data_IF_616106596547
#
_entry.id   IF_616106596547
#
_cell.length_a   1.000
_cell.length_b   1.000
_cell.length_c   1.000
_cell.angle_alpha   90.00
_cell.angle_beta   90.00
_cell.angle_gamma   90.00
#
_symmetry.space_group_name_H-M   'P 1'
#
loop_
_entity.id
_entity.type
_entity.pdbx_description
1 polymer ?
#
# COMPACT_ATOMS: atom_id res chain seq x y z
N UNK A 1 41.25 -23.10 20.57
CA UNK A 1 40.41 -24.02 19.79
C UNK A 1 39.91 -23.04 18.31
N UNK A 2 40.35 -23.98 16.93
CA UNK A 2 39.61 -23.22 15.96
C UNK A 2 39.19 -23.89 15.08
N UNK A 3 38.06 -23.61 15.04
CA UNK A 3 36.47 -24.04 14.46
C UNK A 3 37.00 -24.10 13.34
N UNK A 4 37.09 -24.95 12.47
CA UNK A 4 37.22 -25.36 10.91
C UNK A 4 35.73 -24.85 10.14
N UNK A 5 35.81 -23.35 9.44
CA UNK A 5 34.53 -23.09 8.75
C UNK A 5 34.66 -24.50 7.69
N UNK A 6 33.85 -25.15 7.75
CA UNK A 6 33.62 -26.14 6.54
C UNK A 6 33.21 -25.51 5.41
N UNK A 7 33.72 -24.82 4.51
CA UNK A 7 32.80 -24.54 3.21
C UNK A 7 32.21 -25.44 2.51
N UNK A 8 30.72 -25.89 2.74
CA UNK A 8 30.13 -25.85 2.04
C UNK A 8 29.88 -25.42 0.74
N UNK A 9 30.73 -26.13 -0.61
CA UNK A 9 30.28 -25.48 -1.99
C UNK A 9 28.78 -25.41 -1.63
N UNK A 10 28.13 -24.44 -2.29
CA UNK A 10 26.71 -24.04 -2.41
C UNK A 10 27.00 -25.22 -3.52
N UNK A 11 25.49 -26.14 -3.23
CA UNK A 11 25.12 -26.87 -4.81
C UNK A 11 25.07 -26.55 -5.86
N UNK A 12 24.50 -25.10 -6.61
CA UNK A 12 24.73 -24.61 -7.38
C UNK A 12 26.33 -24.21 -8.30
N UNK A 13 27.16 -23.89 -7.82
CA UNK A 13 28.19 -23.75 -8.72
C UNK A 13 28.38 -24.38 -9.94
N UNK A 14 28.03 -25.83 -9.95
CA UNK A 14 27.99 -26.59 -11.52
C UNK A 14 27.24 -25.87 -12.46
N UNK A 15 26.01 -25.23 -11.63
CA UNK A 15 25.11 -24.48 -13.26
C UNK A 15 25.66 -23.40 -13.70
N UNK A 16 26.49 -22.40 -12.94
CA UNK A 16 27.13 -21.32 -13.12
C UNK A 16 28.53 -21.60 -14.78
N UNK A 17 29.16 -22.80 -14.82
CA UNK A 17 30.08 -23.10 -14.81
C UNK A 17 29.93 -23.18 -16.47
N UNK A 18 30.44 -22.78 -17.53
CA UNK A 18 29.67 -22.88 -19.18
C UNK A 18 30.49 -24.12 -19.63
N UNK A 19 31.06 -24.48 -19.19
CA UNK A 19 31.48 -26.30 -19.28
C UNK A 19 29.82 -27.37 -19.15
N UNK A 20 28.81 -26.49 -18.27
CA UNK A 20 27.27 -27.44 -18.22
C UNK A 20 26.85 -27.43 -19.86
N UNK A 21 27.10 -26.31 -20.38
CA UNK A 21 26.52 -26.39 -21.99
C UNK A 21 26.98 -27.58 -22.59
N UNK A 22 28.29 -28.03 -22.52
CA UNK A 22 28.31 -29.29 -23.32
C UNK A 22 28.01 -30.63 -23.02
N UNK A 23 28.05 -30.43 -21.17
CA UNK A 23 27.09 -31.64 -20.60
C UNK A 23 25.34 -32.12 -21.09
N UNK A 24 24.82 -30.70 -21.07
CA UNK A 24 23.76 -31.21 -21.52
C UNK A 24 23.43 -30.55 -22.80
N UNK A 25 23.97 -30.53 -23.84
CA UNK A 25 24.10 -30.90 -25.26
C UNK A 25 24.64 -32.60 -25.65
N UNK A 26 25.17 -32.94 -25.15
CA UNK A 26 25.50 -34.92 -24.79
C UNK A 26 24.52 -35.45 -24.32
N UNK A 27 23.69 -35.05 -23.21
CA UNK A 27 22.70 -35.86 -22.68
C UNK A 27 21.24 -35.08 -23.96
N UNK A 28 20.96 -34.41 -24.41
CA UNK A 28 19.70 -33.98 -25.33
C UNK A 28 20.55 -34.84 -26.40
N UNK A 29 21.69 -35.17 -27.31
CA UNK A 29 21.74 -36.27 -28.27
C UNK A 29 21.39 -37.56 -27.96
N UNK A 30 21.50 -37.76 -26.96
CA UNK A 30 21.10 -39.20 -26.23
C UNK A 30 19.53 -39.33 -26.04
N UNK A 31 18.59 -38.50 -26.04
CA UNK A 31 17.47 -39.05 -25.77
C UNK A 31 17.15 -39.02 -24.43
N UNK A 32 18.17 -39.13 -23.34
CA UNK A 32 17.84 -38.94 -22.13
C UNK A 32 16.74 -38.16 -21.35
N UNK A 33 15.83 -38.62 -20.44
CA UNK A 33 14.63 -38.40 -19.63
C UNK A 33 15.27 -36.22 -19.23
N UNK A 34 15.16 -35.28 -19.01
CA UNK A 34 15.09 -34.13 -18.62
C UNK A 34 14.63 -34.14 -17.04
N UNK A 35 15.24 -33.61 -16.22
CA UNK A 35 14.83 -33.23 -15.12
C UNK A 35 13.95 -31.97 -14.85
N UNK A 36 12.86 -31.56 -14.12
CA UNK A 36 12.20 -30.04 -14.49
C UNK A 36 13.24 -29.61 -13.41
N UNK A 37 13.85 -30.05 -12.28
CA UNK A 37 15.09 -28.71 -11.39
C UNK A 37 15.55 -28.26 -11.80
N UNK A 38 16.51 -29.28 -13.51
CA UNK A 38 17.49 -28.25 -14.23
C UNK A 38 17.27 -26.78 -14.58
N UNK A 39 16.03 -26.88 -15.26
CA UNK A 39 15.54 -25.35 -15.36
C UNK A 39 15.67 -24.61 -14.09
N UNK A 40 15.25 -24.94 -12.52
CA UNK A 40 15.17 -24.07 -11.50
C UNK A 40 16.77 -23.87 -11.43
N UNK A 41 17.26 -24.80 -11.50
CA UNK A 41 18.81 -24.93 -10.94
C UNK A 41 19.88 -24.00 -12.17
N UNK A 42 19.43 -23.80 -13.14
CA UNK A 42 20.27 -22.97 -13.78
C UNK A 42 19.38 -21.69 -14.01
N UNK A 43 17.95 -21.01 -13.96
CA UNK A 43 17.48 -20.38 -13.62
C UNK A 43 18.18 -19.64 -12.07
N UNK A 44 18.56 -20.18 -10.96
CA UNK A 44 18.77 -19.68 -9.72
C UNK A 44 20.40 -19.68 -10.00
N UNK A 45 20.94 -20.40 -10.95
CA UNK A 45 22.52 -19.67 -11.43
C UNK A 45 22.83 -18.58 -12.59
N UNK A 46 21.51 -18.15 -12.62
CA UNK A 46 21.07 -16.70 -13.73
C UNK A 46 22.20 -17.15 -14.96
N UNK A 47 22.19 -18.38 -15.52
CA UNK A 47 22.90 -19.16 -16.65
C UNK A 47 21.49 -18.82 -17.79
N UNK A 48 21.36 -17.86 -18.82
CA UNK A 48 20.89 -17.26 -19.35
C UNK A 48 21.40 -18.63 -20.90
N UNK A 49 22.36 -19.11 -21.10
CA UNK A 49 22.89 -19.78 -22.24
C UNK A 49 21.98 -21.24 -22.05
N UNK A 50 22.08 -21.56 -20.61
CA UNK A 50 21.69 -22.81 -20.50
C UNK A 50 20.10 -23.25 -20.26
N UNK A 51 19.30 -21.69 -20.07
CA UNK A 51 17.53 -21.99 -19.73
C UNK A 51 17.39 -21.72 -21.47
N UNK A 52 18.26 -21.14 -22.01
CA UNK A 52 18.10 -21.02 -23.70
C UNK A 52 17.93 -22.52 -24.07
N UNK A 53 19.20 -23.16 -24.30
CA UNK A 53 19.23 -24.62 -24.18
C UNK A 53 18.07 -25.75 -23.79
N UNK A 54 17.73 -25.58 -22.57
CA UNK A 54 16.98 -25.99 -21.92
C UNK A 54 15.75 -25.94 -22.39
N UNK A 55 14.75 -24.62 -23.01
CA UNK A 55 13.80 -24.22 -23.25
C UNK A 55 13.44 -25.18 -24.69
N UNK A 56 15.01 -24.95 -25.76
CA UNK A 56 14.31 -25.21 -26.93
C UNK A 56 14.28 -27.23 -27.41
N UNK A 57 14.81 -27.93 -25.66
CA UNK A 57 14.56 -29.10 -26.08
C UNK A 57 13.76 -29.76 -24.99
N UNK A 58 13.31 -28.85 -23.90
CA UNK A 58 12.24 -28.96 -22.87
C UNK A 58 10.72 -29.07 -23.17
N UNK A 59 10.75 -29.45 -24.71
CA UNK A 59 9.19 -29.13 -25.51
C UNK A 59 8.49 -27.46 -24.86
N UNK A 60 9.60 -26.81 -24.76
CA UNK A 60 9.33 -24.64 -24.50
C UNK A 60 8.65 -25.36 -22.79
N UNK A 61 8.37 -26.17 -21.95
CA UNK A 61 7.80 -26.44 -20.69
C UNK A 61 8.89 -25.47 -19.73
N UNK A 62 8.37 -24.41 -19.85
CA UNK A 62 9.42 -23.37 -18.76
C UNK A 62 8.05 -23.24 -17.52
N UNK A 63 7.98 -24.31 -16.22
CA UNK A 63 7.53 -24.26 -15.43
C UNK A 63 7.37 -23.30 -14.36
N UNK A 64 5.85 -22.42 -13.88
CA UNK A 64 6.16 -21.50 -12.88
C UNK A 64 6.91 -21.64 -12.16
N UNK A 65 7.34 -22.54 -11.45
CA UNK A 65 8.78 -21.95 -10.36
C UNK A 65 9.90 -21.79 -11.10
N UNK A 66 10.70 -22.35 -12.18
CA UNK A 66 11.60 -21.26 -13.10
C UNK A 66 11.82 -19.70 -12.83
N UNK A 67 10.66 -19.19 -13.07
CA UNK A 67 10.86 -17.76 -12.84
C UNK A 67 11.02 -17.72 -11.49
N UNK A 68 9.81 -18.02 -10.41
CA UNK A 68 9.82 -17.82 -9.19
C UNK A 68 11.35 -17.88 -8.83
N UNK A 69 12.19 -19.17 -9.28
CA UNK A 69 13.23 -19.39 -8.55
C UNK A 69 14.27 -18.54 -8.86
N UNK A 70 14.44 -18.13 -10.28
CA UNK A 70 15.07 -16.80 -10.98
C UNK A 70 15.03 -15.75 -10.01
N UNK A 71 14.03 -15.43 -9.41
CA UNK A 71 13.39 -13.92 -9.08
C UNK A 71 13.56 -14.24 -7.79
N UNK A 72 13.45 -15.22 -6.89
CA UNK A 72 14.23 -15.53 -5.55
C UNK A 72 15.81 -15.12 -5.53
N UNK A 73 16.60 -15.98 -6.75
CA UNK A 73 17.73 -15.46 -6.53
C UNK A 73 18.21 -14.59 -6.79
N UNK A 74 17.62 -13.33 -7.88
CA UNK A 74 17.85 -12.26 -8.65
C UNK A 74 18.59 -12.69 -9.10
N UNK A 75 18.38 -13.57 -10.36
CA UNK A 75 18.89 -13.73 -11.34
C UNK A 75 17.99 -13.15 -12.60
N UNK A 76 18.53 -11.88 -12.47
CA UNK A 76 17.63 -10.34 -13.72
C UNK A 76 17.99 -11.02 -14.92
N UNK A 77 19.43 -11.73 -15.52
CA UNK A 77 19.18 -11.71 -16.60
C UNK A 77 18.34 -12.84 -17.60
N UNK A 78 18.34 -14.25 -16.40
CA UNK A 78 17.61 -14.81 -16.86
C UNK A 78 15.80 -14.60 -16.50
N UNK A 79 15.52 -13.01 -16.05
CA UNK A 79 14.02 -13.28 -15.45
C UNK A 79 13.76 -12.34 -16.58
N UNK A 80 14.68 -11.74 -17.42
CA UNK A 80 14.28 -10.89 -18.40
C UNK A 80 14.26 -11.76 -19.71
N UNK A 81 15.31 -12.39 -19.72
CA UNK A 81 15.23 -13.46 -21.07
C UNK A 81 13.51 -14.43 -20.93
N UNK A 82 13.66 -15.18 -19.86
CA UNK A 82 12.17 -15.67 -19.45
C UNK A 82 10.73 -14.77 -20.11
N UNK A 83 10.52 -13.91 -19.20
CA UNK A 83 9.56 -12.77 -19.63
C UNK A 83 9.48 -12.41 -21.20
N UNK A 84 11.00 -11.93 -21.88
CA UNK A 84 10.96 -11.81 -23.27
C UNK A 84 10.40 -12.93 -23.99
N UNK A 85 10.53 -14.27 -23.82
CA UNK A 85 10.93 -15.56 -25.00
C UNK A 85 9.16 -16.56 -24.00
N UNK A 86 8.74 -15.93 -23.22
CA UNK A 86 7.72 -17.34 -22.45
C UNK A 86 6.16 -16.10 -22.34
N UNK A 87 5.03 -16.94 -22.37
CA UNK A 87 4.50 -16.77 -22.23
C UNK A 87 3.65 -17.01 -20.51
N UNK A 88 4.60 -17.11 -19.95
CA UNK A 88 4.71 -17.38 -18.13
C UNK A 88 3.86 -16.54 -17.44
N UNK A 89 2.48 -17.07 -16.90
CA UNK A 89 2.12 -16.53 -15.45
C UNK A 89 3.05 -15.90 -14.56
N UNK A 90 2.64 -14.78 -14.14
CA UNK A 90 3.42 -14.35 -13.09
C UNK A 90 2.43 -14.64 -11.34
N UNK A 91 3.09 -14.97 -10.82
CA UNK A 91 2.22 -15.34 -9.60
C UNK A 91 2.41 -13.65 -8.44
N UNK A 92 1.28 -13.42 -8.08
CA UNK A 92 1.69 -12.47 -7.22
C UNK A 92 2.58 -11.84 -6.09
N UNK A 93 3.22 -13.62 -5.00
CA UNK A 93 4.29 -13.35 -4.40
C UNK A 93 5.36 -13.30 -5.76
N UNK A 94 5.71 -13.65 -6.63
CA UNK A 94 6.94 -13.46 -7.17
C UNK A 94 6.76 -11.86 -7.87
N UNK A 95 5.74 -11.16 -7.88
CA UNK A 95 5.37 -9.89 -8.64
C UNK A 95 5.77 -8.62 -7.23
N UNK A 96 5.35 -9.51 -5.65
CA UNK A 96 5.89 -8.37 -4.82
C UNK A 96 7.25 -8.60 -4.00
N UNK A 97 8.05 -9.95 -4.76
CA UNK A 97 9.51 -10.18 -4.44
C UNK A 97 10.15 -9.01 -5.55
N UNK A 98 9.64 -8.55 -6.54
CA UNK A 98 9.99 -7.60 -7.38
C UNK A 98 10.09 -6.25 -7.60
N UNK A 99 9.11 -6.13 -5.76
CA UNK A 99 9.00 -4.59 -5.44
C UNK A 99 10.29 -3.74 -4.69
N UNK A 100 11.11 -4.62 -4.41
CA UNK A 100 12.50 -4.02 -4.33
C UNK A 100 13.69 -3.38 -5.27
N UNK A 101 14.20 -3.02 -4.37
CA UNK A 101 15.08 -1.93 -5.35
C UNK A 101 15.77 -2.25 -6.60
N UNK A 102 16.06 -3.26 -6.99
CA UNK A 102 16.84 -3.86 -7.91
C UNK A 102 15.33 -4.55 -9.12
N UNK A 103 14.44 -4.80 -8.81
CA UNK A 103 13.36 -5.46 -9.32
C UNK A 103 12.27 -4.20 -9.96
N UNK A 104 12.07 -2.83 -9.54
CA UNK A 104 10.79 -1.98 -10.27
C UNK A 104 11.02 -2.22 -11.87
N UNK A 105 11.63 -1.88 -12.29
CA UNK A 105 12.11 -2.20 -13.89
C UNK A 105 10.82 -3.59 -14.86
N UNK A 106 11.45 -4.40 -14.02
CA UNK A 106 11.08 -5.84 -14.25
C UNK A 106 9.50 -5.61 -13.77
N UNK A 107 9.05 -5.51 -12.35
CA UNK A 107 7.64 -5.01 -12.09
C UNK A 107 6.83 -4.31 -12.65
N UNK A 108 7.22 -3.32 -13.38
CA UNK A 108 6.51 -2.17 -14.27
C UNK A 108 6.44 -2.73 -15.87
N UNK A 109 7.36 -3.92 -16.28
CA UNK A 109 7.18 -4.60 -17.50
C UNK A 109 6.22 -5.48 -17.38
N UNK A 110 6.11 -6.02 -16.05
CA UNK A 110 4.84 -7.64 -15.59
C UNK A 110 3.62 -6.87 -15.60
N UNK A 111 4.04 -5.71 -14.85
CA UNK A 111 2.51 -4.88 -15.02
C UNK A 111 1.83 -4.17 -15.71
N UNK A 112 2.58 -4.04 -17.05
CA UNK A 112 1.88 -3.98 -17.95
C UNK A 112 1.55 -5.12 -19.25
N UNK A 113 2.25 -5.99 -19.28
CA UNK A 113 1.81 -7.60 -19.71
C UNK A 113 0.51 -8.04 -19.33
N UNK A 114 0.42 -8.39 -17.78
CA UNK A 114 -0.51 -8.76 -17.03
C UNK A 114 -1.50 -7.62 -16.01
N UNK A 115 -2.12 -7.00 -16.35
CA UNK A 115 -3.01 -5.77 -15.52
C UNK A 115 -3.54 -6.06 -14.64
N UNK A 116 -4.05 -7.37 -15.17
CA UNK A 116 -5.28 -8.43 -13.66
C UNK A 116 -4.17 -8.41 -12.40
N UNK A 117 -2.88 -8.24 -12.39
CA UNK A 117 -2.20 -8.38 -10.85
C UNK A 117 -2.11 -6.63 -10.60
N UNK A 118 -2.74 -5.88 -11.19
CA UNK A 118 -2.61 -4.55 -10.65
C UNK A 118 -3.33 -4.28 -9.20
N UNK A 119 -3.51 -5.44 -8.24
CA UNK A 119 -4.10 -5.67 -7.02
C UNK A 119 -3.04 -4.55 -6.00
N UNK A 120 -4.62 -4.25 -4.80
CA UNK A 120 -4.16 -2.72 -3.75
C UNK A 120 -3.43 -3.70 -2.98
N UNK A 121 -3.34 -5.24 -2.28
CA UNK A 121 -1.82 -5.44 -1.77
C UNK A 121 -0.49 -5.62 -2.45
N UNK A 122 -0.54 -4.79 -3.73
CA UNK A 122 0.79 -4.38 -3.70
C UNK A 122 1.55 -2.94 -3.26
N UNK A 123 0.29 -2.16 -2.77
CA UNK A 123 0.62 -1.11 -2.09
C UNK A 123 1.24 -1.47 -0.68
N UNK A 124 -0.07 -2.32 0.05
CA UNK A 124 0.20 -2.78 1.38
C UNK A 124 1.29 -3.51 1.40
N UNK A 125 2.04 -4.21 0.85
CA UNK A 125 3.33 -4.77 0.64
C UNK A 125 4.17 -3.69 0.90
N UNK A 126 4.37 -3.38 -0.56
CA UNK A 126 5.62 -1.59 -0.42
C UNK A 126 5.47 -1.42 0.70
N UNK A 127 4.27 -0.69 1.22
CA UNK A 127 4.40 0.03 2.61
C UNK A 127 4.79 -0.85 3.91
N UNK A 128 3.92 -1.53 3.70
CA UNK A 128 4.70 -2.40 4.80
C UNK A 128 6.12 -2.74 5.01
N UNK A 129 6.48 -3.31 3.99
CA UNK A 129 8.32 -3.58 3.98
C UNK A 129 9.32 -2.07 3.93
N UNK A 130 8.68 -0.70 3.93
CA UNK A 130 9.25 0.70 4.17
C UNK A 130 9.58 0.37 2.44
N UNK A 131 9.58 0.14 1.69
CA UNK A 131 9.89 0.20 0.24
C UNK A 131 8.98 1.84 -0.34
N UNK A 132 9.81 2.46 -0.09
CA UNK A 132 9.42 4.02 -0.51
C UNK A 132 9.30 4.37 -2.13
N UNK A 133 10.73 3.61 -2.98
CA UNK A 133 10.69 3.64 -3.75
C UNK A 133 9.31 2.70 -4.53
N UNK A 134 9.45 1.49 -4.33
CA UNK A 134 8.30 0.90 -4.62
C UNK A 134 6.47 1.79 -4.44
N UNK A 135 6.66 2.30 -3.57
CA UNK A 135 5.18 2.78 -3.20
C UNK A 135 5.02 3.90 -4.08
N UNK A 136 6.23 4.89 -4.54
CA UNK A 136 6.11 5.69 -5.34
C UNK A 136 5.33 5.35 -6.72
N UNK A 137 6.50 4.53 -7.14
CA UNK A 137 6.26 3.69 -8.20
C UNK A 137 4.29 3.14 -8.95
N UNK A 138 4.18 2.35 -7.70
CA UNK A 138 2.88 1.65 -7.55
C UNK A 138 2.01 3.35 -7.54
N UNK A 139 2.13 4.06 -6.62
CA UNK A 139 1.32 5.43 -6.74
C UNK A 139 1.15 5.89 -8.07
N UNK A 140 2.44 6.36 -8.87
CA UNK A 140 2.71 6.83 -10.43
C UNK A 140 2.17 5.86 -11.51
N UNK A 141 1.77 4.36 -11.25
CA UNK A 141 1.11 3.13 -12.13
C UNK A 141 -0.55 3.59 -11.83
N UNK A 142 -0.65 4.08 -10.73
CA UNK A 142 -2.27 4.44 -10.07
C UNK A 142 -2.96 2.71 -9.51
N UNK A 143 -1.77 2.09 -9.01
CA UNK A 143 -1.93 1.19 -8.51
C UNK A 143 -2.51 0.67 -7.15
N UNK A 144 -3.28 0.45 -6.27
CA UNK A 144 -3.84 0.07 -4.77
C UNK A 144 -4.73 1.50 -4.40
N UNK A 145 -4.70 1.24 -2.90
CA UNK A 145 -5.52 2.18 -2.30
C UNK A 145 -5.55 3.09 -1.46
N UNK A 146 -4.76 4.18 -1.48
CA UNK A 146 -3.57 4.60 -0.44
C UNK A 146 -4.85 4.67 1.30
N UNK A 147 -5.83 5.02 1.12
CA UNK A 147 -6.56 5.37 1.81
C UNK A 147 -6.81 4.15 2.83
N UNK A 148 -7.25 2.95 2.55
CA UNK A 148 -7.40 1.58 3.03
C UNK A 148 -5.96 1.27 3.28
N UNK A 149 -4.77 1.69 2.87
CA UNK A 149 -3.03 1.43 3.07
C UNK A 149 -3.28 1.79 4.77
N UNK A 150 -3.61 3.33 4.32
CA UNK A 150 -3.37 4.17 5.58
C UNK A 150 -4.00 4.26 6.77
N UNK A 151 -5.03 3.62 6.66
CA UNK A 151 -5.84 3.25 7.62
C UNK A 151 -5.23 1.50 8.47
N UNK A 152 -5.00 1.17 7.52
CA UNK A 152 -4.15 -0.19 7.94
C UNK A 152 -2.53 -0.06 9.10
N UNK A 153 -1.68 1.50 8.79
CA UNK A 153 -0.69 1.62 8.64
C UNK A 153 -0.76 2.94 10.24
N UNK A 154 -1.60 3.85 10.12
CA UNK A 154 -1.75 5.00 10.57
C UNK A 154 -1.35 4.90 11.95
N UNK A 155 -0.73 5.44 12.95
CA UNK A 155 -0.44 5.52 14.16
C UNK A 155 0.75 4.18 14.81
N UNK A 156 0.95 3.73 14.12
CA UNK A 156 2.07 2.52 14.26
C UNK A 156 3.43 3.18 14.10
N UNK A 157 4.55 3.08 15.40
CA UNK A 157 5.67 4.08 15.53
C UNK A 157 6.80 3.77 14.11
N UNK A 158 6.44 2.43 14.14
CA UNK A 158 7.21 2.01 12.63
C UNK A 158 7.28 2.18 11.26
N UNK A 159 5.80 2.75 11.39
CA UNK A 159 5.45 3.34 9.96
C UNK A 159 4.68 4.76 9.98
N UNK A 160 5.86 5.47 10.26
CA UNK A 160 5.34 7.05 10.30
C UNK A 160 5.74 8.02 9.09
N UNK A 161 7.03 7.50 8.33
CA UNK A 161 7.51 7.37 7.32
C UNK A 161 6.25 7.81 6.47
N UNK A 162 6.23 6.05 6.05
CA UNK A 162 5.15 5.37 4.96
C UNK A 162 3.64 6.05 5.16
N UNK A 163 3.70 6.55 6.27
CA UNK A 163 2.19 7.08 7.08
C UNK A 163 1.76 8.59 6.49
N UNK A 164 3.12 9.11 6.35
CA UNK A 164 3.07 10.42 5.98
C UNK A 164 3.73 10.71 4.45
N UNK A 165 4.31 9.36 3.62
CA UNK A 165 4.09 9.35 2.64
C UNK A 165 2.40 9.33 1.97
N UNK A 166 1.59 8.10 2.48
CA UNK A 166 0.34 7.97 2.01
C UNK A 166 -0.01 8.78 1.99
N UNK A 167 -0.06 9.59 3.21
CA UNK A 167 -1.18 11.09 3.29
C UNK A 167 -1.49 11.90 2.76
N UNK A 168 -0.30 11.89 2.22
CA UNK A 168 -0.49 13.09 0.28
C UNK A 168 -0.78 12.49 -0.78
N UNK A 169 -1.14 11.21 -0.94
CA UNK A 169 -2.14 10.47 -1.73
C UNK A 169 -3.54 10.50 -1.17
N UNK A 170 -3.40 10.16 -0.08
CA UNK A 170 -5.16 10.19 0.21
C UNK A 170 -6.36 11.47 0.10
N UNK A 171 -5.63 12.45 -0.55
CA UNK A 171 -6.67 13.69 -0.40
C UNK A 171 -7.47 13.78 -1.94
N UNK A 172 -8.02 13.89 -1.85
CA UNK A 172 -9.32 14.27 -2.63
C UNK A 172 -9.20 16.05 -3.15
N UNK A 173 -8.33 16.70 -4.66
CA UNK A 173 -8.67 17.43 -4.82
C UNK A 173 -9.49 18.49 -4.49
N UNK A 174 -11.05 18.00 -4.35
CA UNK A 174 -12.06 19.21 -4.68
C UNK A 174 -13.10 18.37 -3.44
N UNK A 175 -12.78 17.26 -3.09
CA UNK A 175 -13.90 16.47 -1.96
C UNK A 175 -12.99 16.92 -0.46
N UNK A 176 -13.57 18.25 0.15
CA UNK A 176 -12.34 18.48 1.21
C UNK A 176 -13.78 17.48 2.71
N UNK A 177 -14.79 18.02 2.11
CA UNK A 177 -15.69 17.05 3.69
C UNK A 177 -15.08 15.51 3.55
N UNK A 178 -15.09 14.68 2.83
CA UNK A 178 -14.64 14.12 2.43
C UNK A 178 -13.50 13.34 2.76
N UNK A 179 -12.27 14.13 2.55
CA UNK A 179 -10.96 14.16 3.07
C UNK A 179 -10.85 14.37 4.65
N UNK A 180 -12.04 15.37 5.25
CA UNK A 180 -11.94 15.73 7.03
C UNK A 180 -12.59 14.44 7.44
N UNK A 181 -13.68 13.65 7.30
CA UNK A 181 -14.05 12.10 7.46
C UNK A 181 -13.22 11.59 7.54
N UNK A 182 -12.61 11.01 6.43
CA UNK A 182 -11.33 10.36 6.04
C UNK A 182 -10.46 10.32 7.54
N UNK A 183 -9.55 11.91 7.19
CA UNK A 183 -8.74 11.64 8.71
C UNK A 183 -9.75 11.71 9.98
N UNK A 184 -10.70 12.08 10.15
CA UNK A 184 -11.60 11.98 11.46
C UNK A 184 -11.66 10.50 11.82
N UNK A 185 -11.78 9.47 10.44
CA UNK A 185 -12.20 8.38 10.73
C UNK A 185 -10.90 7.53 11.29
N UNK A 186 -9.36 8.01 11.02
CA UNK A 186 -8.03 7.58 11.32
C UNK A 186 -7.93 7.83 12.65
N UNK A 187 -8.34 9.11 13.62
CA UNK A 187 -8.19 9.70 14.51
C UNK A 187 -9.15 8.97 15.63
N UNK A 188 -10.04 8.47 15.34
CA UNK A 188 -11.07 7.05 15.88
C UNK A 188 -10.93 5.80 16.11
N UNK A 189 -9.49 5.87 15.73
CA UNK A 189 -9.04 4.28 16.22
C UNK A 189 -8.39 4.41 17.76
N UNK A 190 -8.78 3.39 18.13
CA UNK A 190 -8.46 3.71 19.82
C UNK A 190 -6.97 3.47 20.30
N UNK A 191 -6.44 2.65 19.52
CA UNK A 191 -5.00 2.04 19.59
C UNK A 191 -3.73 2.98 19.57
N UNK A 192 -4.44 3.43 18.64
CA UNK A 192 -3.72 5.10 17.77
C UNK A 192 -4.00 6.46 17.77
N UNK A 193 -4.88 6.71 18.78
CA UNK A 193 -4.87 8.15 19.45
C UNK A 193 -3.56 8.59 19.95
N UNK A 194 -2.28 8.15 19.02
CA UNK A 194 -1.04 8.77 20.08
C UNK A 194 -0.75 10.49 19.64
N UNK A 195 0.17 11.26 20.15
CA UNK A 195 0.63 12.06 19.98
C UNK A 195 1.15 11.98 18.25
N UNK A 196 2.28 11.02 18.28
CA UNK A 196 2.36 11.29 16.37
C UNK A 196 1.32 10.95 15.73
N UNK A 197 0.10 10.36 15.65
CA UNK A 197 -0.76 10.19 14.70
C UNK A 197 -1.84 11.45 14.89
N UNK A 198 -1.66 12.47 15.89
CA UNK A 198 -2.22 13.60 15.75
C UNK A 198 -1.38 14.53 14.90
N UNK A 199 0.18 14.54 15.20
CA UNK A 199 0.65 15.47 14.34
C UNK A 199 0.84 14.61 13.10
N UNK A 200 0.36 13.75 12.84
CA UNK A 200 0.66 13.23 11.63
C UNK A 200 -0.36 14.14 10.51
N UNK A 201 -1.93 13.78 11.39
CA UNK A 201 -3.33 14.72 10.33
C UNK A 201 -3.81 15.78 11.00
N UNK A 202 -2.73 16.40 12.02
CA UNK A 202 -3.66 18.15 12.35
C UNK A 202 -3.25 18.72 10.91
N UNK A 203 -2.24 18.94 10.59
CA UNK A 203 -2.06 19.43 9.57
C UNK A 203 -3.05 19.92 8.10
N UNK A 204 -3.19 18.25 7.42
CA UNK A 204 -4.13 18.47 6.56
C UNK A 204 -5.44 18.24 7.13
N UNK A 205 -5.57 17.76 8.32
CA UNK A 205 -7.03 18.21 9.12
C UNK A 205 -6.99 19.79 8.79
N UNK A 206 -6.48 20.50 9.60
CA UNK A 206 -6.74 21.97 9.69
C UNK A 206 -6.91 22.73 7.96
N UNK A 207 -6.06 22.06 6.93
CA UNK A 207 -6.09 22.67 5.51
C UNK A 207 -7.77 22.37 5.09
N UNK A 208 -7.69 20.94 5.29
CA UNK A 208 -9.42 20.32 4.48
C UNK A 208 -10.50 20.80 5.43
N UNK A 209 -10.29 21.42 6.62
CA UNK A 209 -11.29 21.73 7.71
C UNK A 209 -11.67 23.11 7.08
N UNK A 210 -10.56 23.72 6.99
CA UNK A 210 -10.68 25.43 6.19
C UNK A 210 -11.82 25.60 5.67
N UNK A 211 -11.26 24.59 4.39
CA UNK A 211 -11.74 24.45 3.19
C UNK A 211 -13.41 24.37 2.68
N UNK A 212 -13.46 23.19 3.89
CA UNK A 212 -15.16 22.73 3.83
C UNK A 212 -15.55 23.60 4.81
N UNK A 213 -14.80 24.89 5.51
CA UNK A 213 -15.97 25.65 6.93
C UNK A 213 -15.98 27.08 5.69
N UNK A 214 -14.75 27.56 4.65
CA UNK A 214 -15.26 28.40 3.58
C UNK A 214 -16.70 28.12 2.67
N UNK A 215 -16.98 26.87 2.85
CA UNK A 215 -18.45 26.64 2.46
C UNK A 215 -19.70 26.03 2.87
N UNK A 216 -19.67 26.37 4.04
CA UNK A 216 -20.29 25.53 5.35
C UNK A 216 -20.77 26.95 6.31
N UNK A 217 -21.82 27.46 6.35
CA UNK A 217 -22.15 28.68 7.69
C UNK A 217 -22.39 27.85 9.13
N UNK A 218 -21.26 28.19 9.78
CA UNK A 218 -21.72 27.22 11.29
C UNK A 218 -22.75 27.94 12.42
N UNK A 219 -23.37 27.92 12.67
CA UNK A 219 -24.24 28.27 13.70
C UNK A 219 -23.80 29.32 14.77
N UNK A 220 -23.76 30.65 15.00
CA UNK A 220 -22.94 31.71 15.99
C UNK A 220 -22.31 30.95 17.32
N UNK A 221 -23.15 30.21 17.55
CA UNK A 221 -22.78 29.82 19.25
C UNK A 221 -21.59 28.53 19.21
N UNK A 222 -21.77 28.12 17.78
CA UNK A 222 -20.82 27.02 17.63
C UNK A 222 -19.41 27.84 16.89
N UNK A 223 -19.36 28.71 16.00
CA UNK A 223 -18.80 29.03 15.17
C UNK A 223 -17.92 29.99 16.08
N UNK A 224 -18.12 30.23 17.18
CA UNK A 224 -17.31 31.51 17.95
C UNK A 224 -16.55 30.21 18.95
N UNK A 225 -17.43 29.33 19.39
CA UNK A 225 -16.37 28.03 19.98
C UNK A 225 -15.29 27.38 19.43
N UNK A 226 -15.80 27.02 18.58
CA UNK A 226 -15.12 26.13 17.07
C UNK A 226 -13.58 27.05 16.96
N UNK A 227 -13.98 28.13 17.00
CA UNK A 227 -12.75 29.45 16.75
C UNK A 227 -12.12 29.11 17.32
N UNK A 228 -12.07 29.50 18.57
CA UNK A 228 -11.12 29.62 19.89
C UNK A 228 -10.47 28.15 19.81
N UNK A 229 -11.53 27.00 19.43
CA UNK A 229 -10.78 25.76 19.79
C UNK A 229 -9.53 25.53 18.79
N UNK A 230 -9.87 26.08 17.48
CA UNK A 230 -8.81 25.84 16.27
C UNK A 230 -7.52 26.64 16.84
N UNK A 231 -7.72 28.04 17.10
CA UNK A 231 -6.44 28.93 18.03
C UNK A 231 -5.37 28.56 18.98
N UNK A 232 -6.52 27.31 19.71
CA UNK A 232 -5.78 26.73 20.73
C UNK A 232 -5.19 25.98 20.30
N UNK A 233 -4.93 25.20 18.91
CA UNK A 233 -4.52 24.31 18.48
C UNK A 233 -5.32 22.39 18.66
N UNK A 234 -6.92 23.07 19.23
CA UNK A 234 -7.47 21.81 19.53
C UNK A 234 -8.16 21.44 18.11
N UNK A 235 -7.57 21.24 16.87
CA UNK A 235 -7.88 20.82 15.51
C UNK A 235 -8.87 20.25 15.63
N UNK A 236 -9.16 18.71 16.46
CA UNK A 236 -10.10 17.38 16.39
C UNK A 236 -11.40 18.02 16.41
N UNK A 237 -11.80 18.93 17.54
CA UNK A 237 -12.72 18.89 18.01
C UNK A 237 -13.18 20.62 17.20
N UNK A 238 -12.72 21.14 17.19
CA UNK A 238 -12.83 22.28 15.84
C UNK A 238 -13.35 21.14 14.48
N UNK A 239 -12.84 20.38 13.92
CA UNK A 239 -13.01 19.94 12.39
C UNK A 239 -14.46 19.23 12.92
N UNK A 240 -14.25 18.18 14.06
CA UNK A 240 -16.16 17.36 14.45
C UNK A 240 -17.18 18.39 14.28
N UNK A 241 -16.91 19.55 14.90
CA UNK A 241 -17.86 20.46 14.71
C UNK A 241 -18.78 20.93 13.36
N UNK A 242 -17.38 21.08 12.61
CA UNK A 242 -17.80 21.36 10.82
C UNK A 242 -18.06 20.36 10.30
N UNK A 243 -17.98 19.01 10.26
CA UNK A 243 -18.74 18.15 10.17
C UNK A 243 -20.22 17.75 10.35
N UNK A 244 -20.18 17.76 11.76
CA UNK A 244 -21.29 17.99 12.56
C UNK A 244 -22.56 18.91 12.09
N UNK A 245 -21.98 19.82 12.03
CA UNK A 245 -22.83 20.80 11.38
C UNK A 245 -23.05 21.05 9.90
N UNK A 246 -22.23 20.68 9.06
CA UNK A 246 -22.19 20.15 7.96
C UNK A 246 -23.16 19.30 7.29
N UNK A 247 -23.28 18.05 7.94
CA UNK A 247 -24.48 17.05 8.23
C UNK A 247 -25.92 18.03 8.63
N UNK A 248 -25.96 18.31 9.54
CA UNK A 248 -26.88 19.30 9.80
C UNK A 248 -28.04 19.98 8.72
N UNK A 249 -26.83 20.74 8.30
CA UNK A 249 -27.15 21.46 7.32
C UNK A 249 -27.74 21.01 5.94
N UNK A 250 -26.89 19.85 5.58
CA UNK A 250 -26.98 19.06 3.68
C UNK A 250 -28.23 18.37 3.88
N UNK A 251 -28.53 18.17 5.22
CA UNK A 251 -29.46 16.93 5.21
C UNK A 251 -29.16 15.80 4.81
N UNK A 252 -27.85 15.26 4.45
CA UNK A 252 -27.43 14.34 4.22
C UNK A 252 -27.67 13.09 5.40
N UNK A 253 -28.10 11.88 4.54
CA UNK A 253 -28.37 10.64 5.28
C UNK A 253 -27.76 9.97 6.25
N UNK A 254 -26.99 10.97 6.76
CA UNK A 254 -25.50 10.23 7.56
C UNK A 254 -26.49 9.48 9.07
N UNK A 255 -26.92 8.35 9.06
CA UNK A 255 -27.24 7.84 10.11
C UNK A 255 -26.80 8.78 11.79
N UNK A 256 -28.37 8.55 12.27
CA UNK A 256 -28.56 9.38 13.61
C UNK A 256 -27.13 8.71 14.59
N UNK A 257 -27.22 7.61 14.58
CA UNK A 257 -25.62 7.01 15.18
C UNK A 257 -24.55 7.58 15.01
N UNK A 258 -24.21 7.69 13.50
CA UNK A 258 -23.03 8.43 13.18
C UNK A 258 -22.56 10.20 13.94
N UNK A 259 -23.51 10.32 13.86
CA UNK A 259 -23.66 12.08 14.16
C UNK A 259 -23.36 12.01 16.02
N UNK A 260 -24.36 10.93 16.83
CA UNK A 260 -24.10 10.77 18.08
C UNK A 260 -22.86 10.16 18.17
N UNK A 261 -21.51 9.38 17.54
CA UNK A 261 -20.52 9.18 17.43
C UNK A 261 -19.52 10.17 17.57
N UNK A 262 -19.71 10.71 16.45
CA UNK A 262 -18.65 12.05 16.15
C UNK A 262 -19.09 13.22 17.17
N UNK A 263 -20.24 13.23 18.14
CA UNK A 263 -20.86 13.95 19.24
C UNK A 263 -19.63 13.52 20.45
N UNK A 264 -19.79 12.17 20.45
CA UNK A 264 -19.35 11.87 21.63
C UNK A 264 -17.71 12.28 21.69
N UNK A 265 -16.66 11.70 20.81
CA UNK A 265 -15.81 12.22 20.05
C UNK A 265 -14.93 13.59 20.61
N UNK A 266 -16.06 14.53 20.73
CA UNK A 266 -15.80 15.96 21.08
C UNK A 266 -15.39 15.85 22.57
N UNK A 267 -13.96 16.49 22.73
CA UNK A 267 -13.79 16.76 24.36
C UNK A 267 -14.08 17.85 24.73
N UNK A 268 -14.06 19.01 24.34
CA UNK A 268 -14.46 20.34 24.50
C UNK A 268 -15.96 20.36 24.82
N UNK A 269 -16.19 20.41 26.12
CA UNK A 269 -17.83 20.20 26.88
C UNK A 269 -18.22 21.52 26.59
N UNK A 270 -18.26 22.56 26.26
CA UNK A 270 -18.92 23.77 25.97
C UNK A 270 -19.30 23.80 24.43
N UNK A 271 -18.21 23.07 23.47
CA UNK A 271 -18.47 22.50 22.16
C UNK A 271 -19.73 21.81 21.98
N UNK A 272 -19.56 20.60 22.90
CA UNK A 272 -20.22 19.33 22.87
C UNK A 272 -21.42 19.56 23.24
N UNK A 273 -22.26 20.70 24.23
CA UNK A 273 -23.32 20.94 24.32
C UNK A 273 -23.60 21.68 23.60
N UNK A 274 -23.53 23.15 22.70
CA UNK A 274 -24.17 23.35 21.71
C UNK A 274 -24.07 22.37 20.62
N UNK A 275 -23.30 21.71 20.17
CA UNK A 275 -23.92 20.85 18.99
C UNK A 275 -25.04 19.69 19.64
N UNK A 276 -24.83 19.38 20.75
CA UNK A 276 -26.21 18.19 21.36
C UNK A 276 -27.64 18.95 21.29
N UNK A 277 -27.70 20.60 21.61
CA UNK A 277 -28.57 21.47 21.45
C UNK A 277 -28.53 21.44 20.00
N UNK A 278 -27.89 21.71 19.17
CA UNK A 278 -28.11 21.66 17.73
C UNK A 278 -28.94 20.48 17.66
N UNK A 279 -28.28 19.61 17.43
CA UNK A 279 -29.01 18.58 16.81
C UNK A 279 -30.39 18.22 17.41
N UNK A 280 -30.99 18.33 18.79
CA UNK A 280 -31.87 18.17 19.16
C UNK A 280 -33.20 19.50 18.32
N UNK A 281 -32.58 20.23 18.14
CA UNK A 281 -33.39 21.15 17.71
C UNK A 281 -33.94 20.79 16.00
N UNK A 282 -33.02 20.25 15.32
CA UNK A 282 -33.16 19.68 14.16
C UNK A 282 -34.34 18.75 14.11
N UNK A 283 -34.48 17.61 15.27
CA UNK A 283 -35.31 16.19 15.26
C UNK A 283 -36.22 16.94 15.29
N UNK A 284 -36.58 17.68 16.55
CA UNK A 284 -37.55 18.23 16.67
C UNK A 284 -38.89 19.15 15.34
N UNK A 285 -38.17 19.75 14.63
CA UNK A 285 -38.37 20.18 13.15
C UNK A 285 -38.90 19.23 12.22
N UNK A 286 -38.13 17.72 12.19
CA UNK A 286 -38.47 17.04 11.75
C UNK A 286 -39.84 15.97 12.15
N UNK A 287 -40.70 16.35 13.65
CA UNK A 287 -41.39 15.60 14.29
C UNK A 287 -42.71 16.57 14.01
N UNK A 288 -42.43 17.74 13.95
CA UNK A 288 -43.32 18.87 13.11
C UNK A 288 -43.87 19.06 12.08
#
# INVERSE_FOLDING_TARGET
MRSRVGICARPNDVFRKPEILGVFRLLATRGDLWDDTWMEQACAANNVPLVQLLLEHADGRCGPGALAVAIFHKAWDVVRFLLANTTINVSMNALQSLLGPDGLDLAAHILQRQPELRHEELLQTASASHNTAATRFLFAAGIGNPRKCLYQMAGRPKHVTESKLLLSYCMHATDHLDNVLFLLKLYKIPDRRRKTMLHLITPELTYQGRKVSQTTTLPPSVAARATTLLEAGEVVDWALAIVICTAHVTGATNSTEQLKTNTSLVQDVELKTHLVRLLASKRKRQES
#
